data_IF_546861188490
#
_entry.id   IF_546861188490
#
_cell.length_a   1.000
_cell.length_b   1.000
_cell.length_c   1.000
_cell.angle_alpha   90.00
_cell.angle_beta   90.00
_cell.angle_gamma   90.00
#
_symmetry.space_group_name_H-M   'P 1'
#
loop_
_entity.id
_entity.type
_entity.pdbx_description
1 polymer ?
#
# COMPACT_ATOMS: atom_id res chain seq x y z
N UNK A 1 8.20 -14.70 29.07
CA UNK A 1 7.55 -12.94 28.23
C UNK A 1 7.04 -14.41 27.03
N UNK A 2 5.68 -13.66 26.59
CA UNK A 2 5.15 -14.60 25.05
C UNK A 2 5.89 -13.66 24.36
N UNK A 3 6.70 -14.89 23.02
CA UNK A 3 7.56 -14.49 21.78
C UNK A 3 6.33 -14.69 20.84
N UNK A 4 6.79 -13.47 19.83
CA UNK A 4 6.03 -13.69 18.23
C UNK A 4 6.98 -13.64 17.43
N UNK A 5 6.33 -14.62 16.35
CA UNK A 5 6.99 -15.01 15.22
C UNK A 5 7.28 -13.43 14.42
N UNK A 6 8.43 -12.88 13.77
CA UNK A 6 8.43 -12.08 12.88
C UNK A 6 8.57 -12.95 11.51
N UNK A 7 8.04 -12.10 10.38
CA UNK A 7 8.28 -12.57 9.30
C UNK A 7 8.06 -11.40 8.09
N UNK A 8 9.40 -11.85 6.94
CA UNK A 8 9.15 -10.52 5.82
C UNK A 8 8.29 -11.60 4.95
N UNK A 9 7.43 -10.76 4.49
CA UNK A 9 6.62 -11.34 3.07
C UNK A 9 7.55 -10.06 2.09
N UNK A 10 7.82 -11.82 0.61
CA UNK A 10 8.63 -10.90 -0.32
C UNK A 10 7.52 -11.19 -1.56
N UNK A 11 7.41 -10.14 -2.07
CA UNK A 11 6.52 -10.12 -3.52
C UNK A 11 7.11 -9.49 -4.31
N UNK A 12 7.06 -10.23 -6.02
CA UNK A 12 7.25 -9.74 -7.17
C UNK A 12 6.22 -8.56 -7.86
N UNK A 13 7.02 -7.69 -8.06
CA UNK A 13 5.63 -6.82 -8.44
C UNK A 13 5.78 -6.83 -9.78
N UNK A 14 6.60 -7.41 -10.22
CA UNK A 14 6.41 -7.84 -12.10
C UNK A 14 6.30 -8.99 -12.11
N UNK A 15 5.53 -9.83 -11.28
CA UNK A 15 5.17 -11.00 -11.75
C UNK A 15 6.33 -11.89 -12.80
N UNK A 16 6.95 -12.26 -12.48
CA UNK A 16 8.00 -12.67 -13.52
C UNK A 16 8.56 -11.94 -14.70
N UNK A 17 7.84 -10.99 -14.91
CA UNK A 17 8.50 -9.96 -16.13
C UNK A 17 9.44 -9.65 -16.11
N UNK A 18 10.10 -8.84 -15.29
CA UNK A 18 11.08 -8.43 -14.73
C UNK A 18 12.42 -9.48 -15.07
N UNK A 19 12.59 -10.10 -14.81
CA UNK A 19 13.46 -12.14 -15.14
C UNK A 19 13.33 -11.95 -16.27
N UNK A 20 12.39 -11.87 -16.91
CA UNK A 20 12.59 -11.64 -18.32
C UNK A 20 12.91 -11.20 -19.40
N UNK A 21 12.74 -9.94 -19.04
CA UNK A 21 12.80 -8.76 -20.06
C UNK A 21 14.07 -7.20 -19.84
N UNK A 22 14.19 -7.55 -18.21
CA UNK A 22 15.56 -6.24 -17.67
C UNK A 22 16.46 -6.07 -18.69
N UNK A 23 16.99 -7.18 -19.36
CA UNK A 23 18.63 -7.21 -19.66
C UNK A 23 18.43 -6.59 -20.68
N UNK A 24 17.33 -7.00 -21.83
CA UNK A 24 17.06 -6.15 -23.46
C UNK A 24 16.24 -4.75 -22.67
N UNK A 25 16.11 -4.25 -21.77
CA UNK A 25 15.10 -2.68 -21.39
C UNK A 25 15.88 -1.90 -20.69
N UNK A 26 16.55 -2.61 -19.89
CA UNK A 26 18.15 -1.95 -18.83
C UNK A 26 19.05 -2.06 -19.20
N UNK A 27 19.33 -2.81 -19.99
CA UNK A 27 20.79 -3.59 -20.05
C UNK A 27 21.46 -4.70 -19.10
N UNK A 28 20.52 -4.62 -18.24
CA UNK A 28 21.11 -5.34 -16.73
C UNK A 28 19.66 -6.32 -16.19
N UNK A 29 20.34 -7.74 -16.56
CA UNK A 29 19.37 -8.64 -15.59
C UNK A 29 19.05 -8.61 -14.15
N UNK A 30 17.89 -8.33 -13.69
CA UNK A 30 17.39 -8.36 -12.34
C UNK A 30 16.16 -9.49 -12.43
N UNK A 31 16.01 -10.04 -10.88
CA UNK A 31 15.37 -11.15 -11.10
C UNK A 31 13.86 -11.23 -10.12
N UNK A 32 13.17 -9.85 -10.27
CA UNK A 32 12.25 -9.38 -9.82
C UNK A 32 12.67 -7.97 -9.50
N UNK A 33 10.89 -7.20 -9.16
CA UNK A 33 10.78 -5.69 -8.52
C UNK A 33 10.43 -6.37 -7.16
N UNK A 34 11.10 -6.27 -5.99
CA UNK A 34 10.62 -6.58 -4.65
C UNK A 34 10.00 -5.47 -3.93
N UNK A 35 8.95 -5.98 -3.34
CA UNK A 35 8.02 -5.25 -2.93
C UNK A 35 8.05 -6.15 -0.64
N UNK A 36 8.10 -5.46 -0.24
CA UNK A 36 7.99 -6.05 1.17
C UNK A 36 7.16 -5.87 2.07
N UNK A 37 6.69 -6.51 3.21
CA UNK A 37 6.21 -5.64 4.55
C UNK A 37 6.27 -7.36 5.59
N UNK A 38 6.22 -6.41 6.80
CA UNK A 38 6.32 -7.43 8.09
C UNK A 38 4.74 -8.30 8.55
N UNK A 39 5.10 -9.23 8.57
CA UNK A 39 4.36 -10.03 9.47
C UNK A 39 4.54 -10.61 10.42
N UNK A 40 3.48 -9.81 11.99
CA UNK A 40 3.70 -9.59 13.50
C UNK A 40 2.29 -9.62 13.82
N UNK A 41 1.84 -10.34 15.20
CA UNK A 41 1.00 -10.15 15.62
C UNK A 41 -0.11 -10.97 14.83
N UNK A 42 0.09 -11.64 13.72
CA UNK A 42 -1.11 -12.50 12.72
C UNK A 42 -1.65 -11.06 12.07
N UNK A 43 -1.02 -9.79 11.74
CA UNK A 43 -0.85 -8.96 10.81
C UNK A 43 -0.13 -8.36 10.10
N UNK A 44 -0.25 -8.32 8.60
CA UNK A 44 0.46 -7.55 7.67
C UNK A 44 0.62 -6.23 7.95
N UNK A 45 1.82 -5.42 7.50
CA UNK A 45 2.25 -3.91 8.02
C UNK A 45 3.37 -3.97 6.80
N UNK A 46 2.35 -2.76 6.23
CA UNK A 46 3.55 -2.19 4.81
C UNK A 46 3.26 -0.84 4.67
N UNK A 47 4.44 -0.11 3.88
CA UNK A 47 4.56 1.44 3.19
C UNK A 47 4.03 1.69 1.69
N UNK A 48 3.35 3.01 1.42
CA UNK A 48 2.49 2.78 0.40
C UNK A 48 2.70 4.55 0.60
N UNK A 49 2.50 5.13 -0.83
CA UNK A 49 2.07 6.65 -1.24
C UNK A 49 0.74 6.67 -0.29
N UNK A 50 0.32 5.78 0.75
CA UNK A 50 -1.19 6.00 1.53
C UNK A 50 -0.66 6.34 3.01
N UNK A 51 0.52 6.13 3.29
CA UNK A 51 1.20 5.96 4.28
C UNK A 51 1.60 4.64 4.77
N UNK A 52 1.64 4.25 6.57
CA UNK A 52 2.07 2.34 6.80
C UNK A 52 0.56 2.38 6.92
N UNK A 53 0.15 1.31 6.44
CA UNK A 53 -1.04 0.66 6.16
C UNK A 53 -1.03 -1.13 6.27
N UNK A 54 -2.23 -1.37 6.85
CA UNK A 54 -1.89 -2.97 7.70
C UNK A 54 -3.33 -3.74 6.93
N UNK A 55 -2.85 -4.84 7.36
CA UNK A 55 -3.88 -6.02 6.58
C UNK A 55 -4.19 -7.47 6.99
N UNK A 56 -4.70 -7.82 6.71
CA UNK A 56 -4.86 -9.93 7.22
C UNK A 56 -3.61 -10.37 6.58
N UNK A 57 -2.56 -11.15 7.03
CA UNK A 57 -1.46 -11.79 5.95
C UNK A 57 -2.04 -11.92 4.34
N UNK A 58 -1.66 -11.70 3.73
CA UNK A 58 -1.71 -12.61 2.44
C UNK A 58 -3.07 -12.25 1.40
N UNK A 59 -3.48 -10.86 1.92
CA UNK A 59 -5.11 -9.98 1.45
C UNK A 59 -4.71 -8.59 1.01
N UNK A 60 -3.48 -8.52 0.48
CA UNK A 60 -3.38 -7.38 -0.16
C UNK A 60 -3.52 -7.73 -1.90
N UNK A 61 -4.09 -6.69 -2.93
CA UNK A 61 -4.06 -6.94 -4.44
C UNK A 61 -3.20 -7.65 -4.61
N UNK A 62 -1.44 -8.14 -4.51
CA UNK A 62 -0.76 -8.63 -4.83
C UNK A 62 -1.00 -10.56 -5.11
N UNK A 63 -1.80 -10.75 -4.24
CA UNK A 63 -2.22 -12.20 -3.18
C UNK A 63 -1.04 -12.42 -2.75
N UNK A 64 -1.01 -13.91 -2.83
CA UNK A 64 0.01 -14.54 -1.96
C UNK A 64 1.29 -14.11 -2.25
N UNK A 65 2.31 -13.93 -0.64
CA UNK A 65 3.83 -13.91 -1.33
C UNK A 65 4.45 -14.57 -1.60
N UNK A 66 5.37 -13.91 -2.84
CA UNK A 66 6.33 -15.56 -3.58
C UNK A 66 7.18 -15.94 -2.45
N UNK A 67 7.57 -15.35 -1.75
CA UNK A 67 8.37 -15.79 -0.73
C UNK A 67 8.72 -15.43 1.03
N UNK A 68 7.82 -16.23 1.95
CA UNK A 68 8.13 -15.85 2.85
C UNK A 68 9.62 -16.19 4.05
N UNK A 69 9.43 -15.24 4.16
CA UNK A 69 11.05 -15.50 5.38
C UNK A 69 10.98 -15.19 6.69
N UNK A 70 11.15 -16.00 7.58
CA UNK A 70 11.25 -15.98 9.26
C UNK A 70 12.64 -15.22 9.24
N UNK A 71 12.25 -13.94 10.18
CA UNK A 71 13.16 -13.08 10.30
C UNK A 71 13.85 -13.26 11.77
N UNK A 72 12.85 -14.43 12.51
CA UNK A 72 13.15 -14.39 14.48
C UNK A 72 11.87 -14.58 14.93
N UNK A 73 11.91 -13.88 16.31
CA UNK A 73 10.95 -13.46 17.15
C UNK A 73 11.62 -12.33 18.38
N UNK A 74 9.87 -11.72 18.26
CA UNK A 74 10.22 -10.38 18.93
C UNK A 74 9.46 -10.72 20.47
N UNK A 75 9.82 -10.08 21.39
CA UNK A 75 9.46 -9.97 23.10
C UNK A 75 8.71 -8.38 23.19
N UNK A 76 8.77 -8.03 22.10
CA UNK A 76 8.26 -6.35 21.74
C UNK A 76 6.82 -6.95 22.17
N UNK A 77 6.04 -5.94 23.32
CA UNK A 77 4.81 -6.12 23.65
C UNK A 77 3.94 -5.60 21.99
N UNK A 78 2.72 -5.79 22.14
CA UNK A 78 1.75 -5.36 20.80
C UNK A 78 1.51 -3.94 20.95
N UNK A 79 1.24 -3.48 22.16
CA UNK A 79 0.98 -2.07 22.69
C UNK A 79 2.15 -1.08 22.40
N UNK A 80 3.49 -1.78 22.44
CA UNK A 80 4.31 -0.71 22.18
C UNK A 80 4.78 -0.93 20.77
N UNK A 81 4.39 -2.01 19.80
CA UNK A 81 4.85 -1.92 18.61
C UNK A 81 3.87 -0.91 17.98
N UNK A 82 2.82 -0.98 17.96
CA UNK A 82 1.31 -0.04 17.69
C UNK A 82 1.85 1.53 18.12
N UNK A 83 2.58 1.69 19.24
CA UNK A 83 2.80 2.89 19.57
C UNK A 83 3.94 3.90 18.35
N UNK A 84 4.73 2.50 18.44
CA UNK A 84 5.87 2.56 17.77
C UNK A 84 5.84 2.99 16.01
N UNK A 85 4.68 1.85 15.56
CA UNK A 85 3.97 2.35 14.09
C UNK A 85 3.25 3.65 14.44
N UNK A 86 2.67 4.11 14.59
CA UNK A 86 2.15 5.33 15.04
C UNK A 86 2.61 6.68 14.52
N UNK A 87 3.83 6.99 15.82
CA UNK A 87 5.10 7.43 15.89
C UNK A 87 5.75 7.69 14.31
N UNK A 88 5.44 6.28 13.97
CA UNK A 88 6.55 6.53 12.61
C UNK A 88 5.44 7.17 11.19
N UNK A 89 4.15 6.79 11.52
CA UNK A 89 2.99 7.01 10.41
C UNK A 89 3.09 8.41 10.54
N UNK A 90 3.30 9.20 11.38
CA UNK A 90 2.90 10.19 11.52
C UNK A 90 4.40 11.52 11.73
N UNK A 91 5.28 10.63 11.39
CA UNK A 91 6.22 11.65 11.11
C UNK A 91 7.41 11.06 9.83
N UNK A 92 8.18 9.55 9.48
CA UNK A 92 9.10 9.53 8.63
C UNK A 92 8.23 8.93 7.94
N UNK A 93 6.76 8.03 8.03
CA UNK A 93 6.12 7.17 6.65
C UNK A 93 5.16 8.03 6.77
N UNK A 94 4.53 8.60 6.34
CA UNK A 94 3.40 9.71 5.77
C UNK A 94 3.68 8.71 4.49
N UNK A 95 2.45 8.77 3.83
CA UNK A 95 1.86 8.82 2.44
C UNK A 95 3.05 9.64 1.42
N UNK A 96 2.80 11.18 2.18
CA UNK A 96 3.50 11.84 1.35
C UNK A 96 5.15 11.90 1.08
N UNK A 97 5.92 10.74 2.23
CA UNK A 97 7.05 10.77 1.64
C UNK A 97 7.44 9.67 1.21
N UNK A 98 6.60 8.95 0.29
CA UNK A 98 6.87 7.63 -0.24
C UNK A 98 7.74 8.55 -1.58
N UNK A 99 8.86 7.64 -1.69
CA UNK A 99 9.73 7.22 -2.89
C UNK A 99 10.27 6.04 -3.12
N UNK A 100 9.99 5.63 -4.43
CA UNK A 100 10.32 4.28 -4.87
C UNK A 100 11.51 4.16 -4.76
N UNK A 101 12.61 4.53 -4.66
CA UNK A 101 13.75 4.25 -4.73
C UNK A 101 14.38 4.87 -3.60
N UNK A 102 13.99 5.41 -3.07
CA UNK A 102 14.81 5.93 -1.50
C UNK A 102 14.01 5.90 -0.40
N UNK A 103 13.01 5.90 -0.50
CA UNK A 103 12.06 5.69 1.22
C UNK A 103 10.84 4.94 0.31
N UNK A 104 10.79 3.66 0.41
CA UNK A 104 9.99 2.60 0.16
C UNK A 104 9.55 1.23 1.24
N UNK A 105 8.95 0.91 1.12
CA UNK A 105 8.04 -0.38 1.68
C UNK A 105 9.52 -1.01 2.26
N UNK A 106 10.75 -1.17 1.53
CA UNK A 106 11.94 -1.93 1.74
C UNK A 106 12.37 -1.11 2.96
N UNK A 107 12.69 0.03 3.00
CA UNK A 107 13.19 0.69 3.93
C UNK A 107 12.19 0.97 5.34
N UNK A 108 11.27 0.53 5.10
CA UNK A 108 10.07 0.69 6.04
C UNK A 108 10.46 -1.04 6.40
N UNK A 109 10.13 -1.68 6.36
CA UNK A 109 10.27 -3.26 6.65
C UNK A 109 11.52 -3.45 7.28
N UNK A 110 13.06 -2.90 6.38
CA UNK A 110 13.78 -2.96 7.26
C UNK A 110 13.84 -2.08 8.85
N UNK A 111 13.71 -1.03 9.08
CA UNK A 111 13.66 -0.44 9.98
C UNK A 111 12.41 -1.02 10.78
N UNK A 112 11.44 -1.82 10.57
CA UNK A 112 10.47 -2.37 11.61
C UNK A 112 11.20 -3.50 11.86
N UNK A 113 12.19 -4.22 10.88
CA UNK A 113 13.14 -5.60 11.29
C UNK A 113 13.47 -5.46 12.59
N UNK A 114 14.58 -4.35 12.48
CA UNK A 114 15.79 -3.75 12.98
C UNK A 114 14.99 -3.21 14.76
N UNK A 115 14.06 -2.94 14.67
CA UNK A 115 13.05 -2.45 15.84
C UNK A 115 12.72 -4.02 16.97
N UNK A 116 12.08 -4.76 16.00
CA UNK A 116 11.52 -5.84 16.65
C UNK A 116 12.01 -6.96 16.88
N UNK A 117 13.28 -7.22 16.58
CA UNK A 117 14.56 -8.25 16.49
C UNK A 117 15.48 -7.66 15.98
N UNK A 118 16.19 -6.81 15.44
CA UNK A 118 17.65 -6.37 15.48
C UNK A 118 18.08 -7.33 14.27
N UNK A 119 17.68 -7.57 13.18
CA UNK A 119 17.98 -8.08 11.89
C UNK A 119 17.42 -7.30 10.84
N UNK A 120 18.52 -7.47 9.75
CA UNK A 120 18.37 -6.47 8.42
C UNK A 120 17.36 -7.80 7.69
N UNK A 121 16.62 -7.35 6.37
CA UNK A 121 15.91 -7.71 5.51
C UNK A 121 17.01 -7.97 4.23
N UNK A 122 16.65 -9.18 3.67
CA UNK A 122 17.80 -9.53 2.91
C UNK A 122 18.32 -8.40 2.14
N UNK A 123 19.84 -8.16 1.66
CA UNK A 123 20.43 -6.69 1.22
C UNK A 123 20.26 -6.56 -0.39
N UNK A 124 20.28 -7.95 -1.22
CA UNK A 124 19.38 -7.91 -2.38
C UNK A 124 17.86 -7.22 -2.54
N UNK A 125 17.32 -7.25 -2.00
CA UNK A 125 16.26 -6.39 -1.84
C UNK A 125 16.16 -5.16 -1.37
N UNK A 126 16.79 -4.27 -0.80
CA UNK A 126 17.26 -3.06 -0.34
C UNK A 126 18.14 -2.47 -1.39
N UNK A 127 18.93 -3.39 -1.91
CA UNK A 127 20.28 -2.96 -3.13
C UNK A 127 19.30 -2.56 -4.35
N UNK A 128 18.33 -3.23 -4.73
CA UNK A 128 18.05 -3.03 -6.38
C UNK A 128 17.29 -1.84 -6.40
N UNK A 129 17.32 -0.82 -5.76
CA UNK A 129 16.94 0.39 -6.65
C UNK A 129 18.34 1.09 -6.93
N UNK A 130 19.36 0.69 -6.53
CA UNK A 130 20.34 1.47 -6.71
C UNK A 130 21.17 0.68 -7.84
N UNK A 131 20.58 -0.75 -7.85
CA UNK A 131 21.07 -1.34 -9.31
C UNK A 131 20.35 -1.05 -10.26
N UNK A 132 19.17 -0.66 -10.23
CA UNK A 132 18.24 -0.13 -10.99
C UNK A 132 18.58 1.50 -11.57
N UNK A 133 18.89 2.42 -10.57
CA UNK A 133 19.18 3.55 -11.29
C UNK A 133 20.49 3.82 -11.76
N UNK A 134 21.22 2.90 -11.22
CA UNK A 134 22.90 2.84 -12.10
C UNK A 134 22.35 2.21 -13.65
N UNK A 135 21.52 2.20 -14.46
CA UNK A 135 20.83 1.83 -15.81
C UNK A 135 19.86 3.42 -16.02
N UNK A 136 20.32 3.39 -17.59
CA UNK A 136 19.44 4.02 -18.46
C UNK A 136 17.93 4.28 -18.16
N UNK A 137 17.45 4.54 -16.94
CA UNK A 137 15.78 4.26 -16.99
C UNK A 137 15.02 5.18 -17.22
N UNK A 138 15.10 5.94 -18.13
CA UNK A 138 14.11 6.92 -18.68
C UNK A 138 12.86 7.17 -18.79
N UNK A 139 12.57 5.51 -19.88
CA UNK A 139 11.46 5.24 -20.02
C UNK A 139 10.75 4.81 -19.21
N UNK A 140 11.28 3.23 -18.70
CA UNK A 140 10.53 2.51 -17.67
C UNK A 140 9.94 2.83 -16.55
N UNK A 141 10.20 3.65 -16.01
CA UNK A 141 9.31 3.88 -14.16
C UNK A 141 8.35 4.56 -14.27
N UNK A 142 7.61 5.38 -15.33
CA UNK A 142 6.27 5.54 -15.15
C UNK A 142 5.17 4.26 -15.16
N UNK A 143 5.64 3.07 -15.54
CA UNK A 143 4.82 2.11 -15.75
C UNK A 143 4.99 0.86 -14.42
N UNK A 144 6.60 0.95 -13.56
CA UNK A 144 6.87 0.36 -12.66
C UNK A 144 5.70 0.93 -11.41
N UNK A 145 5.73 2.73 -11.38
CA UNK A 145 5.44 3.13 -10.30
C UNK A 145 3.60 2.95 -10.00
N UNK A 146 3.00 2.86 -11.43
CA UNK A 146 1.87 2.76 -11.49
C UNK A 146 1.58 1.24 -10.75
N UNK A 147 2.29 0.66 -10.97
CA UNK A 147 1.88 -1.01 -10.84
C UNK A 147 2.51 -0.79 -9.16
N UNK A 148 3.50 -0.50 -8.74
CA UNK A 148 3.42 -0.23 -7.19
C UNK A 148 1.72 0.59 -6.38
N UNK A 149 1.57 1.57 -6.84
CA UNK A 149 0.66 2.56 -6.50
C UNK A 149 -1.18 1.61 -5.88
N UNK A 150 -1.07 0.52 -7.37
CA UNK A 150 -2.07 -0.51 -7.49
C UNK A 150 -1.59 -1.47 -6.10
N UNK A 151 -0.72 -1.90 -6.27
CA UNK A 151 -0.10 -3.11 -5.09
C UNK A 151 -0.51 -2.76 -3.35
N UNK A 152 -0.62 -1.85 -2.84
CA UNK A 152 -0.60 -1.18 -2.30
C UNK A 152 -1.71 -1.22 -1.38
N UNK A 153 -2.93 -1.75 -2.40
CA UNK A 153 -4.39 -1.47 -1.74
C UNK A 153 -4.42 -2.89 -1.42
N UNK A 154 -5.80 -2.83 0.15
CA UNK A 154 -5.79 -4.46 0.33
C UNK A 154 -7.22 -5.00 -0.75
N UNK A 155 -7.45 -6.35 -1.10
CA UNK A 155 -8.08 -6.50 -1.51
C UNK A 155 -9.75 -6.59 -1.06
N UNK A 156 -10.19 -6.48 0.13
CA UNK A 156 -11.11 -5.99 0.73
C UNK A 156 -11.31 -4.37 0.10
N UNK A 157 -10.74 -3.62 0.03
CA UNK A 157 -10.59 -2.05 -0.74
C UNK A 157 -10.79 -2.25 -2.17
N UNK A 158 -10.13 -2.74 -3.03
CA UNK A 158 -10.10 -3.06 -4.39
C UNK A 158 -11.82 -3.48 -4.85
N UNK A 159 -12.34 -4.82 -3.87
CA UNK A 159 -13.65 -5.42 -4.13
C UNK A 159 -14.90 -4.27 -3.81
N UNK A 160 -14.48 -3.20 -2.89
CA UNK A 160 -14.96 -2.46 -2.51
C UNK A 160 -15.53 -1.22 -3.73
N UNK A 161 -14.52 -0.71 -4.24
CA UNK A 161 -14.46 0.21 -5.06
C UNK A 161 -14.92 -0.52 -7.03
N UNK A 162 -14.94 -1.67 -6.88
CA UNK A 162 -15.15 -2.78 -8.32
C UNK A 162 -16.67 -3.10 -8.03
N UNK A 163 -16.99 -2.83 -6.78
CA UNK A 163 -18.60 -3.20 -6.40
C UNK A 163 -19.34 -1.58 -6.43
N UNK A 164 -18.99 -0.39 -6.42
CA UNK A 164 -19.20 0.91 -6.71
C UNK A 164 -20.26 1.13 -8.29
N UNK A 165 -20.63 0.42 -8.94
CA UNK A 165 -21.31 0.30 -9.89
C UNK A 165 -22.80 0.63 -8.96
N UNK A 166 -23.59 1.66 -9.82
CA UNK A 166 -24.82 1.88 -9.35
C UNK A 166 -25.91 1.33 -8.21
N UNK A 167 -25.39 1.65 -6.91
CA UNK A 167 -26.47 1.10 -6.29
C UNK A 167 -27.73 1.79 -6.72
N UNK A 168 -29.07 1.01 -6.64
CA UNK A 168 -30.37 1.21 -7.34
C UNK A 168 -30.94 2.29 -6.10
N UNK A 169 -29.88 2.61 -4.86
CA UNK A 169 -30.80 3.38 -3.84
C UNK A 169 -30.22 5.32 -4.17
N UNK A 170 -29.21 4.63 -4.93
CA UNK A 170 -27.94 6.25 -5.40
C UNK A 170 -29.32 7.40 -6.18
N UNK A 171 -30.22 6.77 -7.19
CA UNK A 171 -30.72 7.26 -8.01
C UNK A 171 -31.50 7.78 -7.63
N UNK A 172 -32.27 6.92 -6.72
CA UNK A 172 -34.05 7.02 -6.10
C UNK A 172 -33.63 8.34 -5.48
N UNK A 173 -32.45 8.30 -4.18
CA UNK A 173 -31.84 9.25 -3.11
C UNK A 173 -31.86 10.69 -4.26
N UNK A 174 -31.41 10.73 -5.02
CA UNK A 174 -30.78 11.87 -6.27
C UNK A 174 -32.45 12.59 -6.68
N UNK A 175 -33.21 11.25 -7.36
CA UNK A 175 -34.52 11.97 -7.54
C UNK A 175 -35.00 12.66 -6.46
N UNK A 176 -34.99 12.35 -5.07
CA UNK A 176 -35.54 12.61 -4.24
C UNK A 176 -35.49 14.21 -3.66
N UNK A 177 -34.02 13.49 -3.30
CA UNK A 177 -33.22 15.52 -3.62
C UNK A 177 -33.88 16.37 -4.51
N UNK A 178 -33.59 16.15 -5.66
CA UNK A 178 -34.30 17.59 -6.61
C UNK A 178 -35.52 17.69 -6.89
N UNK A 179 -36.49 16.55 -6.33
CA UNK A 179 -37.63 16.88 -6.36
C UNK A 179 -37.92 17.67 -5.30
N UNK A 180 -37.75 17.35 -3.73
CA UNK A 180 -37.51 18.41 -2.65
C UNK A 180 -36.66 20.06 -3.17
N UNK A 181 -35.91 19.83 -4.00
CA UNK A 181 -35.35 21.34 -4.54
C UNK A 181 -35.93 21.83 -5.43
N UNK A 182 -36.93 21.28 -6.46
CA UNK A 182 -37.99 21.67 -6.91
C UNK A 182 -39.32 22.12 -5.62
N UNK A 183 -39.84 21.85 -5.00
CA UNK A 183 -40.63 21.88 -4.01
C UNK A 183 -40.26 23.59 -3.32
N UNK A 184 -39.39 23.48 -2.93
CA UNK A 184 -38.72 24.36 -2.59
C UNK A 184 -38.79 25.89 -3.04
N UNK A 185 -38.41 25.57 -4.91
CA UNK A 185 -38.50 26.48 -5.64
C UNK A 185 -40.17 27.22 -5.83
N UNK A 186 -40.65 26.53 -6.05
CA UNK A 186 -42.49 26.22 -6.39
C UNK A 186 -42.51 26.98 -4.99
N UNK A 187 -42.64 26.37 -3.69
CA UNK A 187 -42.99 27.03 -2.86
C UNK A 187 -42.70 28.45 -1.93
N UNK A 188 -41.52 28.98 -2.50
CA UNK A 188 -40.74 30.43 -1.69
C UNK A 188 -40.82 31.62 -3.14
N UNK A 189 -41.91 31.33 -3.97
CA UNK A 189 -42.38 32.42 -5.28
C UNK A 189 -43.61 33.03 -4.89
N UNK A 190 -44.65 32.55 -3.62
CA UNK A 190 -45.99 32.68 -3.88
C UNK A 190 -45.87 33.91 -2.28
N UNK A 191 -45.16 33.99 -2.04
CA UNK A 191 -45.04 34.86 -0.59
C UNK A 191 -44.45 36.67 -0.80
N UNK A 192 -44.60 36.78 -1.48
CA UNK A 192 -44.10 38.09 -1.84
C UNK A 192 -44.80 38.78 -2.59
N UNK A 193 -46.22 38.70 -2.72
CA UNK A 193 -47.21 39.67 -3.74
C UNK A 193 -48.51 39.56 -2.73
N UNK A 194 -48.69 40.52 -1.79
CA UNK A 194 -49.93 40.74 -1.32
C UNK A 194 -49.48 41.85 -0.09
N UNK A 195 -49.00 43.21 -0.37
CA UNK A 195 -49.42 44.09 0.70
C UNK A 195 -48.77 45.59 -0.18
#
# INVERSE_FOLDING_TARGET
MSSNKVELYIYDLSMGVAATVSQMLIGKKIDGIWHTSIVVYNREYFFGSRGVESCNPSTTALGPPLKIQNLGETHVPYTVFIEYLSGLSESTYTGTTYNLFHHNCNNFSEEVAQFLCGVSIPKNILDLPNEVLSTSLGAALPALVAQLEKSARPIEEENRIAHKEQSPGFEQLNSQIEEARSDVRINGVDKERKD
#
